data_IF_995216200844
#
_entry.id   IF_995216200844
#
_cell.length_a   1.000
_cell.length_b   1.000
_cell.length_c   1.000
_cell.angle_alpha   90.00
_cell.angle_beta   90.00
_cell.angle_gamma   90.00
#
_symmetry.space_group_name_H-M   'P 1'
#
loop_
_entity.id
_entity.type
_entity.pdbx_description
1 polymer ?
#
# COMPACT_ATOMS: atom_id res chain seq x y z
N UNK A 1 8.14 12.08 8.25
CA UNK A 1 7.83 11.00 7.77
C UNK A 1 8.05 9.71 8.46
N UNK A 2 7.37 9.19 9.46
CA UNK A 2 7.24 8.38 10.35
C UNK A 2 6.51 6.99 10.35
N UNK A 3 7.06 6.02 9.56
CA UNK A 3 6.23 4.73 8.92
C UNK A 3 7.30 3.65 9.22
N UNK A 4 6.62 3.42 10.50
CA UNK A 4 7.11 2.01 11.07
C UNK A 4 6.00 0.92 11.13
N UNK A 5 6.65 0.16 10.32
CA UNK A 5 5.45 -0.94 10.32
C UNK A 5 5.00 -1.59 11.92
N UNK A 6 4.30 -1.44 12.19
CA UNK A 6 3.70 -1.78 13.70
C UNK A 6 2.82 -3.22 13.72
N UNK A 7 3.01 -4.09 14.63
CA UNK A 7 2.66 -5.43 14.89
C UNK A 7 1.29 -5.35 14.80
N UNK A 8 0.22 -6.32 13.75
CA UNK A 8 -0.94 -6.42 13.94
C UNK A 8 -1.75 -6.87 14.73
N UNK A 9 -0.75 -8.20 15.20
CA UNK A 9 -1.42 -9.67 16.03
C UNK A 9 -1.14 -9.68 17.31
N UNK A 10 -0.66 -8.46 17.86
CA UNK A 10 -0.72 -8.52 19.57
C UNK A 10 -2.06 -7.96 20.17
N UNK A 11 -2.58 -8.66 21.38
CA UNK A 11 -3.68 -8.12 22.24
C UNK A 11 -3.06 -6.79 22.69
N UNK A 12 -3.68 -5.55 22.57
CA UNK A 12 -3.73 -4.24 22.65
C UNK A 12 -4.27 -4.16 24.52
N UNK A 13 -5.01 -5.64 24.80
CA UNK A 13 -5.47 -4.85 26.01
C UNK A 13 -7.10 -5.01 25.61
N UNK A 14 -7.41 -4.19 26.58
CA UNK A 14 -9.17 -3.73 26.87
C UNK A 14 -8.91 -2.23 25.38
N UNK A 15 -10.21 -2.50 24.67
CA UNK A 15 -10.35 -1.90 23.10
C UNK A 15 -10.56 -0.35 23.90
N UNK A 16 -9.21 0.39 24.52
CA UNK A 16 -9.91 1.98 24.42
C UNK A 16 -8.61 2.88 24.01
N UNK A 17 -8.90 3.86 23.42
CA UNK A 17 -8.16 4.73 22.63
C UNK A 17 -6.14 4.90 23.09
N UNK A 18 -6.47 5.11 25.11
CA UNK A 18 -5.26 4.89 25.20
C UNK A 18 -4.68 4.36 25.37
N UNK A 19 -4.95 2.47 25.17
CA UNK A 19 -4.37 1.46 25.05
C UNK A 19 -3.97 1.14 23.53
N UNK A 20 -5.14 1.52 23.16
CA UNK A 20 -4.33 1.54 21.29
C UNK A 20 -3.17 3.00 20.96
N UNK A 21 -3.30 3.53 21.95
CA UNK A 21 -2.23 4.63 21.91
C UNK A 21 -0.89 4.26 22.64
N UNK A 22 -0.57 3.72 23.38
CA UNK A 22 0.29 2.99 24.56
C UNK A 22 0.95 1.75 23.96
N UNK A 23 -0.34 1.31 22.91
CA UNK A 23 0.75 -0.14 22.01
C UNK A 23 1.32 0.11 20.81
N UNK A 24 0.84 1.53 20.23
CA UNK A 24 1.77 2.01 19.38
C UNK A 24 2.76 2.90 19.41
N UNK A 25 3.19 3.59 20.74
CA UNK A 25 4.40 4.55 21.35
C UNK A 25 5.20 3.38 21.85
N UNK A 26 5.12 1.74 22.23
CA UNK A 26 5.73 0.72 22.41
C UNK A 26 6.72 0.62 21.58
N UNK A 27 8.11 0.92 21.72
CA UNK A 27 9.40 0.42 20.49
C UNK A 27 9.17 -0.80 20.36
N UNK A 28 8.75 -1.58 21.39
CA UNK A 28 9.20 -3.22 21.32
C UNK A 28 8.27 -3.61 20.36
N UNK A 29 6.88 -3.10 19.87
CA UNK A 29 5.88 -2.97 18.85
C UNK A 29 6.04 -3.23 17.17
N UNK A 30 7.46 -2.27 17.28
CA UNK A 30 7.62 -1.74 15.60
C UNK A 30 8.78 -2.95 15.32
N UNK A 31 8.36 -2.88 13.60
CA UNK A 31 9.33 -3.77 13.28
C UNK A 31 10.82 -3.59 12.75
N UNK A 32 11.44 -4.09 13.07
CA UNK A 32 13.08 -4.01 12.86
C UNK A 32 13.63 -5.01 11.86
N UNK A 33 14.64 -4.40 11.10
CA UNK A 33 15.13 -4.99 9.93
C UNK A 33 16.51 -5.29 10.99
N UNK A 34 17.00 -6.51 11.11
CA UNK A 34 18.31 -6.64 11.99
C UNK A 34 18.26 -6.06 13.26
N UNK A 35 17.52 -6.08 14.09
CA UNK A 35 16.80 -5.35 15.40
C UNK A 35 18.13 -4.04 15.79
N UNK A 36 18.21 -3.23 14.34
CA UNK A 36 19.17 -1.93 14.15
C UNK A 36 17.90 -0.87 13.64
N UNK A 37 17.66 -1.20 12.21
CA UNK A 37 16.47 -0.13 11.45
C UNK A 37 15.43 -0.92 11.64
N UNK A 38 14.46 0.67 11.77
CA UNK A 38 12.86 1.17 11.21
C UNK A 38 12.96 1.40 10.27
N UNK A 39 12.58 0.16 9.19
CA UNK A 39 12.38 0.43 7.93
C UNK A 39 11.02 1.66 7.61
N UNK A 40 11.24 2.05 7.16
CA UNK A 40 10.21 2.66 6.34
C UNK A 40 9.10 2.05 5.52
N UNK A 41 7.95 2.25 5.96
CA UNK A 41 6.99 1.77 4.69
C UNK A 41 5.82 2.43 4.27
N UNK A 42 5.14 2.34 3.14
CA UNK A 42 3.91 3.21 2.70
C UNK A 42 2.61 2.01 2.25
N UNK A 43 1.32 2.59 2.77
CA UNK A 43 0.11 2.06 2.37
C UNK A 43 -0.55 2.05 1.10
N UNK A 44 0.37 3.00 0.09
CA UNK A 44 0.32 3.33 -1.44
C UNK A 44 1.02 2.54 -2.19
N UNK A 45 0.45 1.83 -3.27
CA UNK A 45 1.07 0.76 -4.12
C UNK A 45 1.87 1.60 -4.81
N UNK A 46 3.33 0.91 -5.24
CA UNK A 46 4.54 1.26 -5.46
C UNK A 46 5.80 1.52 -4.18
N UNK A 47 5.40 1.59 -2.60
CA UNK A 47 5.60 2.04 -1.78
C UNK A 47 6.33 0.32 -0.58
N UNK A 48 7.04 0.48 -0.01
CA UNK A 48 7.59 -0.89 0.71
C UNK A 48 6.79 -1.43 1.31
N UNK A 49 5.94 -2.09 1.33
CA UNK A 49 5.16 -2.79 2.09
C UNK A 49 5.66 -3.75 3.30
N UNK A 50 5.00 -3.74 4.64
CA UNK A 50 5.21 -4.43 5.53
C UNK A 50 4.69 -5.86 5.15
N UNK A 51 5.68 -6.66 6.30
CA UNK A 51 4.98 -8.52 6.59
C UNK A 51 3.61 -8.47 6.93
N UNK A 52 3.39 -9.72 6.70
CA UNK A 52 1.43 -10.00 7.25
C UNK A 52 1.08 -9.68 8.40
N UNK A 53 2.21 -9.45 9.60
CA UNK A 53 2.07 -9.38 10.93
C UNK A 53 2.07 -8.03 11.29
N UNK A 54 2.56 -7.28 10.59
CA UNK A 54 2.71 -5.57 10.59
C UNK A 54 1.64 -4.57 9.17
N UNK A 55 1.63 -3.57 9.89
CA UNK A 55 1.06 -2.81 9.35
C UNK A 55 1.83 -0.81 9.46
N UNK A 56 1.12 -0.91 8.02
CA UNK A 56 2.38 0.93 8.69
C UNK A 56 1.24 2.28 8.95
N UNK A 57 2.02 2.21 9.86
CA UNK A 57 0.93 3.55 10.39
C UNK A 57 2.08 4.86 11.04
N UNK A 58 1.29 6.36 10.13
CA UNK A 58 2.00 7.04 10.68
C UNK A 58 1.94 7.92 11.86
N UNK A 59 3.41 8.31 12.13
CA UNK A 59 3.62 9.37 12.98
C UNK A 59 4.01 8.37 14.52
N UNK A 60 4.21 7.24 13.83
CA UNK A 60 4.97 6.28 15.06
C UNK A 60 6.20 5.83 14.94
N UNK A 61 7.26 5.80 15.59
CA UNK A 61 8.95 5.68 15.32
C UNK A 61 9.52 7.14 14.88
N UNK A 62 10.81 7.19 15.36
CA UNK A 62 11.83 7.78 15.07
C UNK A 62 12.10 8.52 13.48
N UNK A 63 11.79 9.80 13.45
CA UNK A 63 12.40 10.09 12.01
C UNK A 63 13.97 9.74 11.24
N UNK A 64 14.30 9.42 10.21
CA UNK A 64 15.58 8.66 9.85
C UNK A 64 16.72 9.52 10.28
N UNK A 65 18.23 9.18 10.29
CA UNK A 65 19.37 10.01 10.37
C UNK A 65 18.72 10.67 11.86
N UNK A 66 18.54 9.99 12.72
CA UNK A 66 18.30 11.24 14.13
C UNK A 66 17.47 12.32 14.13
N UNK A 67 16.60 11.92 13.16
CA UNK A 67 15.28 12.83 12.96
C UNK A 67 16.00 14.18 12.22
N UNK A 68 16.98 13.95 11.60
CA UNK A 68 17.65 14.96 10.79
C UNK A 68 16.86 15.07 9.16
N UNK A 69 16.18 13.79 8.69
CA UNK A 69 15.49 13.89 7.69
C UNK A 69 14.44 13.31 7.85
N UNK A 70 13.09 14.86 7.61
CA UNK A 70 11.63 14.80 7.37
C UNK A 70 11.24 16.09 6.50
N UNK A 71 10.04 15.74 6.25
CA UNK A 71 9.38 17.05 5.58
C UNK A 71 8.18 17.51 6.66
N UNK A 72 8.17 17.22 7.77
CA UNK A 72 6.98 17.33 8.46
C UNK A 72 6.93 19.13 9.19
N UNK A 73 8.10 19.59 8.78
CA UNK A 73 8.31 21.44 9.05
C UNK A 73 9.00 21.63 7.69
N UNK A 74 8.29 23.32 7.67
CA UNK A 74 8.90 24.02 6.61
C UNK A 74 10.50 23.91 6.51
N UNK A 75 11.63 24.43 7.95
CA UNK A 75 12.74 23.94 7.80
C UNK A 75 13.53 22.67 7.54
N UNK A 76 13.12 21.51 8.29
CA UNK A 76 13.40 20.58 7.68
C UNK A 76 13.11 20.00 6.27
N UNK A 77 12.26 20.26 5.60
CA UNK A 77 11.62 20.49 3.99
C UNK A 77 12.45 20.75 3.09
N UNK A 78 12.76 22.19 3.74
CA UNK A 78 13.78 23.52 2.96
C UNK A 78 15.12 22.54 2.76
N UNK A 79 15.98 22.03 3.59
CA UNK A 79 17.26 21.47 3.93
C UNK A 79 17.18 20.24 3.04
N UNK A 80 15.86 19.53 3.64
CA UNK A 80 15.97 18.14 2.99
C UNK A 80 15.70 18.08 0.86
N UNK A 81 15.18 19.17 0.49
CA UNK A 81 15.00 19.49 -0.82
C UNK A 81 16.47 20.51 -1.45
N UNK A 82 16.84 21.22 -0.39
CA UNK A 82 18.51 21.77 -0.62
C UNK A 82 19.06 20.28 -0.82
N UNK A 83 19.72 19.61 0.16
CA UNK A 83 20.21 18.57 -0.64
C UNK A 83 20.20 17.63 -1.75
N UNK A 84 18.98 17.41 -2.20
CA UNK A 84 18.08 16.98 -3.34
C UNK A 84 18.87 17.73 -4.97
N UNK A 85 18.89 19.28 -4.05
CA UNK A 85 19.52 20.19 -5.83
C UNK A 85 20.96 20.21 -5.85
N UNK A 86 21.65 20.02 -4.31
CA UNK A 86 23.04 19.81 -4.51
C UNK A 86 23.80 18.55 -4.42
N UNK A 87 22.54 17.65 -5.08
CA UNK A 87 23.39 16.26 -4.52
C UNK A 87 24.42 15.56 -3.87
N UNK A 88 23.82 16.63 -2.71
CA UNK A 88 24.31 15.57 -1.65
C UNK A 88 23.97 14.78 -0.64
N UNK A 89 24.51 13.66 -0.43
CA UNK A 89 24.09 12.41 -0.60
C UNK A 89 22.45 12.62 -0.49
N UNK A 90 22.45 12.58 -1.65
CA UNK A 90 21.21 12.46 -2.25
C UNK A 90 20.30 11.39 -2.60
N UNK A 91 20.81 9.97 -2.97
CA UNK A 91 20.27 8.92 -2.93
C UNK A 91 19.44 8.19 -1.42
N UNK A 92 20.42 8.35 -0.49
CA UNK A 92 19.72 7.71 0.30
C UNK A 92 18.11 8.40 0.48
N UNK A 93 17.95 9.89 0.74
CA UNK A 93 17.02 10.99 0.76
C UNK A 93 15.95 10.45 -0.09
N UNK A 94 16.64 10.06 -1.39
CA UNK A 94 15.79 9.60 -2.39
C UNK A 94 14.98 8.27 -2.34
N UNK A 95 15.83 7.37 -2.02
CA UNK A 95 15.33 5.60 -1.64
C UNK A 95 14.45 6.03 -0.28
N UNK A 96 14.55 6.86 0.73
CA UNK A 96 13.92 6.74 1.81
C UNK A 96 12.93 7.25 1.46
N UNK A 97 11.98 8.77 0.32
CA UNK A 97 10.95 9.35 -0.17
C UNK A 97 10.79 7.94 -0.74
N UNK A 98 10.74 6.98 -1.74
CA UNK A 98 10.32 6.32 -2.81
C UNK A 98 9.68 5.10 -1.77
N UNK A 99 10.45 4.77 -0.89
CA UNK A 99 10.02 3.55 -0.08
C UNK A 99 8.80 4.31 1.06
N UNK A 100 8.62 4.89 1.30
CA UNK A 100 7.27 6.15 2.05
C UNK A 100 6.40 6.17 1.36
N UNK A 101 6.47 6.59 0.26
CA UNK A 101 5.70 7.15 -0.90
C UNK A 101 5.40 6.94 -2.31
N UNK A 102 6.38 5.40 -2.30
CA UNK A 102 6.38 4.75 -3.63
C UNK A 102 6.92 5.51 -4.44
N UNK A 103 7.25 4.74 -5.95
CA UNK A 103 7.24 4.98 -7.04
C UNK A 103 6.26 5.33 -7.48
N UNK A 104 6.43 6.43 -8.29
CA UNK A 104 5.15 6.84 -9.40
C UNK A 104 4.66 6.03 -11.06
N UNK A 105 5.50 5.44 -11.51
CA UNK A 105 5.38 4.25 -12.09
C UNK A 105 4.75 2.98 -11.53
N UNK A 106 4.91 2.66 -10.46
CA UNK A 106 3.78 1.05 -9.82
C UNK A 106 3.04 1.80 -9.62
N UNK A 107 3.12 2.62 -9.05
CA UNK A 107 1.43 3.60 -8.67
C UNK A 107 0.36 3.67 -9.68
N UNK A 108 1.27 3.95 -11.37
CA UNK A 108 0.61 4.06 -12.25
C UNK A 108 -0.16 2.90 -12.78
N UNK A 109 0.79 1.83 -12.47
CA UNK A 109 0.98 0.56 -12.69
C UNK A 109 -0.55 -0.37 -12.11
N UNK A 110 -0.51 -0.28 -10.93
CA UNK A 110 -1.28 -0.70 -10.18
C UNK A 110 -2.73 -0.17 -10.40
N UNK A 111 -3.12 1.18 -10.38
CA UNK A 111 -4.11 1.88 -11.10
C UNK A 111 -4.60 1.26 -12.18
N UNK A 112 -3.77 1.25 -13.24
CA UNK A 112 -3.80 0.53 -14.49
C UNK A 112 -4.53 -1.20 -14.59
N UNK A 113 -3.89 -1.98 -13.38
CA UNK A 113 -4.40 -3.19 -13.64
C UNK A 113 -5.80 -3.12 -12.87
N UNK A 114 -5.96 -2.21 -11.56
CA UNK A 114 -7.25 -2.35 -11.31
C UNK A 114 -8.05 -2.22 -12.28
N UNK A 115 -7.95 -1.01 -13.23
CA UNK A 115 -8.47 -0.45 -14.02
C UNK A 115 -9.34 -1.40 -15.08
N UNK A 116 -8.23 -2.51 -15.55
CA UNK A 116 -8.38 -3.84 -16.57
C UNK A 116 -9.02 -4.93 -15.91
N UNK A 117 -8.83 -4.94 -14.13
CA UNK A 117 -9.98 -5.92 -14.02
C UNK A 117 -10.96 -5.75 -13.61
N UNK A 118 -11.50 -4.21 -13.38
CA UNK A 118 -12.75 -4.19 -13.30
C UNK A 118 -13.18 -4.00 -15.11
N UNK A 119 -12.71 -3.52 -16.20
CA UNK A 119 -13.35 -3.34 -17.31
C UNK A 119 -13.64 -4.87 -17.71
N UNK A 120 -12.49 -5.71 -17.33
CA UNK A 120 -12.81 -7.08 -18.24
C UNK A 120 -13.61 -8.13 -17.21
N UNK A 121 -14.55 -7.49 -15.56
CA UNK A 121 -15.62 -7.92 -15.29
C UNK A 121 -16.80 -7.22 -16.14
N UNK A 122 -16.27 -6.15 -16.45
CA UNK A 122 -17.72 -5.27 -16.87
C UNK A 122 -18.06 -5.72 -18.49
N UNK A 123 -16.90 -6.49 -19.41
CA UNK A 123 -17.18 -6.79 -20.41
C UNK A 123 -17.82 -7.92 -20.49
N UNK A 124 -17.61 -9.47 -19.01
CA UNK A 124 -17.36 -10.44 -18.71
C UNK A 124 -19.25 -10.52 -18.61
N UNK A 125 -19.53 -9.68 -17.60
CA UNK A 125 -21.18 -9.11 -17.42
C UNK A 125 -22.17 -8.57 -18.50
N UNK A 126 -21.08 -7.76 -19.41
CA UNK A 126 -21.84 -7.83 -20.81
C UNK A 126 -22.43 -8.95 -21.83
N UNK A 127 -20.98 -10.19 -21.51
CA UNK A 127 -21.18 -11.43 -22.75
C UNK A 127 -22.38 -12.34 -22.22
N UNK A 128 -22.10 -12.16 -20.89
CA UNK A 128 -23.28 -13.06 -19.90
C UNK A 128 -24.64 -12.96 -19.79
N UNK A 129 -25.01 -11.22 -20.36
CA UNK A 129 -26.29 -11.01 -21.21
C UNK A 129 -26.67 -10.78 -21.86
N UNK A 130 -25.90 -11.21 -22.69
CA UNK A 130 -26.13 -11.01 -24.65
C UNK A 130 -26.06 -12.68 -24.75
N UNK A 131 -25.78 -13.65 -24.15
CA UNK A 131 -25.51 -15.32 -24.36
C UNK A 131 -26.52 -15.69 -23.57
N UNK A 132 -27.25 -14.71 -22.12
CA UNK A 132 -28.68 -14.89 -21.80
C UNK A 132 -29.58 -14.50 -22.39
N UNK A 133 -29.55 -13.75 -23.49
CA UNK A 133 -30.53 -12.88 -24.36
C UNK A 133 -30.47 -14.13 -25.58
N UNK A 134 -30.15 -14.62 -25.69
CA UNK A 134 -29.13 -15.75 -27.01
C UNK A 134 -29.99 -16.91 -26.74
N UNK A 135 -30.06 -17.03 -25.33
CA UNK A 135 -30.09 -18.14 -24.78
C UNK A 135 -32.41 -18.32 -24.85
N UNK A 136 -32.75 -17.32 -24.11
CA UNK A 136 -33.75 -17.03 -24.57
C UNK A 136 -34.45 -16.70 -25.81
N UNK A 137 -33.67 -16.21 -26.79
CA UNK A 137 -34.36 -16.14 -28.45
C UNK A 137 -34.13 -17.72 -28.85
N UNK A 138 -33.38 -18.46 -28.54
CA UNK A 138 -33.11 -19.79 -29.11
C UNK A 138 -33.02 -21.17 -27.35
N UNK A 139 -34.42 -21.14 -27.54
CA UNK A 139 -34.33 -22.31 -26.18
C UNK A 139 -33.70 -23.47 -26.47
N UNK A 140 -33.47 -23.63 -27.51
CA UNK A 140 -33.18 -25.26 -28.91
C UNK A 140 -31.35 -25.22 -28.34
N UNK A 141 -30.80 -23.58 -28.21
CA UNK A 141 -29.30 -23.75 -28.00
C UNK A 141 -28.75 -24.01 -26.78
N UNK A 142 -30.11 -23.73 -25.43
CA UNK A 142 -29.61 -23.94 -24.21
C UNK A 142 -29.58 -25.27 -23.53
N UNK A 143 -30.08 -26.02 -24.29
CA UNK A 143 -29.62 -27.98 -24.62
C UNK A 143 -28.15 -28.09 -25.28
N UNK A 144 -27.42 -27.71 -26.07
CA UNK A 144 -26.37 -28.14 -26.45
C UNK A 144 -25.04 -27.76 -25.55
N UNK A 145 -24.32 -28.72 -25.63
CA UNK A 145 -23.40 -28.88 -24.68
C UNK A 145 -22.29 -27.90 -25.20
N UNK A 146 -22.68 -27.28 -25.81
CA UNK A 146 -21.70 -25.95 -26.15
C UNK A 146 -21.94 -24.66 -25.41
N UNK A 147 -23.20 -24.37 -25.01
CA UNK A 147 -23.68 -23.36 -24.19
C UNK A 147 -23.19 -23.49 -22.58
N UNK A 148 -23.18 -24.92 -22.54
CA UNK A 148 -23.42 -25.34 -20.64
C UNK A 148 -21.29 -24.79 -20.55
N UNK A 149 -20.80 -24.83 -21.34
CA UNK A 149 -19.22 -24.35 -21.47
C UNK A 149 -18.80 -23.13 -21.30
N UNK A 150 -19.86 -21.94 -21.59
CA UNK A 150 -19.67 -20.50 -21.35
C UNK A 150 -20.73 -19.48 -19.85
N UNK A 151 -20.93 -20.26 -19.27
CA UNK A 151 -21.53 -20.16 -18.13
C UNK A 151 -20.52 -20.50 -16.98
#
# INVERSE_FOLDING_TARGET
>A
MELAGLRSNLAWGNLTDENWKLHNENASNWYTEDGIAYPLCGNISGARQCDDDYVCLQGFGPNPNYGYTSFDSFGWAFLSAFRLMTQDFWEDLYQLVLRAAGSREEAAAAKAAKLEERANAAAQAAQDAADAVEAALHPELAKSPTYLHKL
#
